data_IF_235773945076
#
_entry.id   IF_235773945076
#
_cell.length_a   1.000
_cell.length_b   1.000
_cell.length_c   1.000
_cell.angle_alpha   90.00
_cell.angle_beta   90.00
_cell.angle_gamma   90.00
#
_symmetry.space_group_name_H-M   'P 1'
#
loop_
_entity.id
_entity.type
_entity.pdbx_description
1 polymer ?
#
# COMPACT_ATOMS: atom_id res chain seq x y z
N UNK A 1 -27.20 -4.92 -29.32
CA UNK A 1 -29.09 -4.57 -29.42
C UNK A 1 -29.36 -5.33 -28.12
N UNK A 2 -30.19 -4.35 -27.17
CA UNK A 2 -30.93 -5.20 -26.58
C UNK A 2 -31.19 -3.57 -25.57
N UNK A 3 -32.17 -3.09 -26.21
CA UNK A 3 -33.38 -3.16 -25.70
C UNK A 3 -34.02 -2.35 -24.13
N UNK A 4 -33.89 -1.19 -24.57
CA UNK A 4 -34.67 -0.02 -23.38
C UNK A 4 -36.38 -0.55 -22.85
N UNK A 5 -36.72 -0.71 -21.48
CA UNK A 5 -37.79 -0.55 -21.32
C UNK A 5 -38.15 0.37 -20.00
N UNK A 6 -39.23 1.67 -20.43
CA UNK A 6 -39.59 2.44 -19.86
C UNK A 6 -39.82 2.57 -17.83
N UNK A 7 -40.07 3.58 -17.26
CA UNK A 7 -40.50 3.92 -15.70
C UNK A 7 -42.06 4.15 -15.66
N UNK A 8 -42.31 3.98 -14.70
CA UNK A 8 -43.35 4.19 -14.35
C UNK A 8 -43.26 4.97 -12.46
N UNK A 9 -43.95 6.40 -12.67
CA UNK A 9 -43.73 7.06 -11.63
C UNK A 9 -45.06 6.88 -10.82
N UNK A 10 -44.71 7.32 -9.65
CA UNK A 10 -46.13 7.14 -8.12
C UNK A 10 -45.59 8.27 -7.33
N UNK A 11 -45.84 8.98 -7.61
CA UNK A 11 -46.10 9.93 -6.28
C UNK A 11 -47.40 9.79 -5.13
N UNK A 12 -47.32 9.93 -4.10
CA UNK A 12 -47.17 11.19 -2.63
C UNK A 12 -47.30 10.68 -1.50
N UNK A 13 -47.30 11.02 -0.32
CA UNK A 13 -47.06 12.47 0.38
C UNK A 13 -46.32 12.25 1.59
N UNK A 14 -46.04 13.70 1.93
CA UNK A 14 -45.38 14.49 3.30
C UNK A 14 -46.44 14.07 4.44
N UNK A 15 -45.81 14.10 5.66
CA UNK A 15 -46.11 14.59 6.79
C UNK A 15 -45.17 15.21 7.61
N UNK A 16 -45.10 16.41 7.86
CA UNK A 16 -44.13 17.08 9.03
C UNK A 16 -44.32 16.74 10.65
N UNK A 17 -43.44 16.39 11.56
CA UNK A 17 -43.26 17.22 12.87
C UNK A 17 -41.95 17.04 13.25
N UNK A 18 -41.44 18.70 13.77
CA UNK A 18 -40.39 18.76 14.53
C UNK A 18 -40.55 18.46 16.06
N UNK A 19 -39.40 17.63 16.65
CA UNK A 19 -39.14 18.08 17.98
C UNK A 19 -37.74 17.96 18.03
N UNK A 20 -37.20 19.44 18.91
CA UNK A 20 -36.14 19.86 19.61
C UNK A 20 -35.34 18.45 19.91
N UNK A 21 -33.28 18.87 19.82
CA UNK A 21 -32.82 18.29 20.33
C UNK A 21 -32.60 18.69 21.97
N UNK A 22 -31.98 17.94 22.49
CA UNK A 22 -30.92 17.99 23.78
C UNK A 22 -30.14 16.99 24.33
N UNK A 23 -29.38 17.27 24.42
CA UNK A 23 -27.95 16.38 24.40
C UNK A 23 -27.80 15.40 25.88
N UNK A 24 -27.59 14.14 25.78
CA UNK A 24 -25.92 13.82 26.29
C UNK A 24 -25.69 12.42 25.69
N UNK A 25 -24.29 12.46 26.26
CA UNK A 25 -23.32 11.06 25.64
C UNK A 25 -24.02 9.88 25.72
N UNK A 26 -24.09 8.35 24.72
CA UNK A 26 -24.36 7.01 25.21
C UNK A 26 -23.36 6.36 24.39
N UNK A 27 -22.52 5.15 25.21
CA UNK A 27 -21.74 4.27 25.04
C UNK A 27 -22.74 3.56 23.60
N UNK A 28 -21.91 2.63 23.15
CA UNK A 28 -22.61 1.99 21.58
C UNK A 28 -23.58 0.63 22.88
N UNK A 29 -24.66 0.58 22.34
CA UNK A 29 -25.59 -0.25 23.03
C UNK A 29 -25.81 -1.12 21.68
N UNK A 30 -25.91 -2.40 22.19
CA UNK A 30 -26.02 -3.38 21.04
C UNK A 30 -27.98 -3.43 20.90
N UNK A 31 -28.34 -3.97 20.48
CA UNK A 31 -29.92 -4.00 19.88
C UNK A 31 -30.87 -4.54 20.82
N UNK A 32 -31.56 -4.25 21.74
CA UNK A 32 -32.55 -4.83 22.50
C UNK A 32 -33.56 -5.70 21.71
N UNK A 33 -33.71 -7.16 21.82
CA UNK A 33 -34.56 -8.03 20.92
C UNK A 33 -35.98 -7.52 21.83
N UNK A 34 -37.10 -7.56 21.26
CA UNK A 34 -38.68 -7.48 21.56
C UNK A 34 -38.61 -8.89 21.50
N UNK A 35 -39.38 -9.24 22.41
CA UNK A 35 -40.44 -10.21 23.10
C UNK A 35 -39.68 -11.84 22.56
N UNK A 36 -39.62 -12.51 23.34
CA UNK A 36 -40.05 -14.11 23.05
C UNK A 36 -40.45 -14.81 24.23
N UNK A 37 -41.84 -15.55 23.94
CA UNK A 37 -42.39 -16.43 25.00
C UNK A 37 -41.63 -17.45 25.60
N UNK A 38 -42.13 -17.76 26.87
CA UNK A 38 -41.13 -18.71 27.51
C UNK A 38 -41.08 -20.03 26.59
N UNK A 39 -40.42 -20.16 25.98
CA UNK A 39 -39.68 -21.59 25.27
C UNK A 39 -38.92 -22.56 26.66
N UNK A 40 -39.21 -23.16 26.95
CA UNK A 40 -38.17 -24.36 27.59
C UNK A 40 -37.20 -24.28 27.48
N UNK A 41 -36.50 -23.98 28.46
CA UNK A 41 -35.36 -23.91 27.92
C UNK A 41 -34.40 -25.15 27.31
N UNK A 42 -33.96 -24.61 26.11
CA UNK A 42 -33.26 -26.39 25.34
C UNK A 42 -32.29 -25.67 25.91
N UNK A 43 -31.41 -26.41 27.08
CA UNK A 43 -29.77 -26.60 27.46
C UNK A 43 -29.31 -27.27 25.94
N UNK A 44 -28.83 -26.53 25.10
CA UNK A 44 -27.80 -26.95 23.87
C UNK A 44 -26.79 -28.22 24.53
N UNK A 45 -26.71 -29.12 24.24
CA UNK A 45 -26.11 -30.32 23.76
C UNK A 45 -24.22 -29.57 23.51
N UNK A 46 -23.81 -28.66 23.56
CA UNK A 46 -22.45 -28.06 22.75
C UNK A 46 -22.51 -26.68 23.21
N UNK A 47 -21.18 -26.31 23.48
CA UNK A 47 -20.96 -24.65 23.67
C UNK A 47 -19.72 -24.28 22.69
N UNK A 48 -19.98 -24.28 21.25
CA UNK A 48 -19.22 -23.43 20.38
C UNK A 48 -18.09 -22.44 20.93
N UNK A 49 -18.87 -21.08 22.17
CA UNK A 49 -18.40 -20.66 22.30
C UNK A 49 -17.24 -20.88 23.05
N UNK A 50 -17.16 -21.96 23.93
CA UNK A 50 -16.09 -22.17 24.83
C UNK A 50 -14.83 -22.17 24.12
N UNK A 51 -14.69 -22.48 23.00
CA UNK A 51 -13.72 -22.30 22.16
C UNK A 51 -12.79 -20.98 22.68
N UNK A 52 -13.13 -19.47 23.00
CA UNK A 52 -12.92 -18.68 23.48
C UNK A 52 -11.83 -18.52 24.54
N UNK A 53 -12.41 -20.08 25.34
CA UNK A 53 -11.78 -20.03 26.53
C UNK A 53 -9.89 -20.41 25.80
N UNK A 54 -9.13 -20.69 25.11
CA UNK A 54 -8.23 -20.88 24.27
C UNK A 54 -7.67 -19.95 23.68
N UNK A 55 -8.86 -18.63 23.10
CA UNK A 55 -8.18 -17.64 22.85
C UNK A 55 -9.05 -17.39 21.11
N UNK A 56 -8.64 -16.28 20.98
CA UNK A 56 -9.25 -15.83 19.52
C UNK A 56 -8.29 -16.50 18.04
N UNK A 57 -9.27 -17.14 17.07
CA UNK A 57 -7.99 -17.80 16.22
C UNK A 57 -7.79 -16.72 15.06
N UNK A 58 -8.02 -15.73 14.85
CA UNK A 58 -7.55 -14.32 14.29
C UNK A 58 -9.03 -14.26 13.45
N UNK A 59 -8.95 -13.40 12.31
CA UNK A 59 -7.62 -12.64 11.93
C UNK A 59 -7.06 -11.88 12.97
N UNK A 60 -5.87 -11.70 13.00
CA UNK A 60 -4.88 -10.75 13.33
C UNK A 60 -4.37 -9.42 12.84
N UNK A 61 -4.69 -8.21 12.97
CA UNK A 61 -4.38 -7.21 11.79
C UNK A 61 -3.05 -7.03 12.80
N UNK A 62 -2.20 -7.42 12.61
CA UNK A 62 -0.75 -6.90 12.99
C UNK A 62 -0.63 -5.30 12.79
N UNK A 63 -1.17 -4.07 13.59
CA UNK A 63 -1.18 -3.19 13.40
C UNK A 63 0.61 -2.57 13.61
N UNK A 64 1.21 -1.62 13.05
CA UNK A 64 2.80 -0.97 13.35
C UNK A 64 2.25 0.45 13.18
N UNK A 65 2.99 1.72 13.91
CA UNK A 65 2.94 2.33 13.44
C UNK A 65 4.20 2.90 13.61
N UNK A 66 4.66 4.08 12.44
CA UNK A 66 6.14 4.27 12.25
C UNK A 66 6.39 5.35 12.10
N UNK A 67 7.58 6.28 11.92
CA UNK A 67 7.70 7.47 12.12
C UNK A 67 6.84 7.71 10.35
N UNK A 68 6.92 7.58 9.48
CA UNK A 68 6.85 7.82 8.13
C UNK A 68 5.14 6.90 7.70
N UNK A 69 5.12 6.11 8.41
CA UNK A 69 3.80 4.78 7.69
C UNK A 69 3.39 4.34 8.83
N UNK A 70 2.16 3.82 8.60
CA UNK A 70 0.89 2.76 9.54
C UNK A 70 0.73 1.83 8.65
N UNK A 71 1.12 0.46 9.09
CA UNK A 71 0.53 -0.50 8.00
C UNK A 71 0.15 -2.00 8.94
N UNK A 72 -0.72 -2.26 8.50
CA UNK A 72 -1.18 -4.08 8.75
C UNK A 72 -0.70 -4.63 7.94
N UNK A 73 -0.08 -5.69 8.64
CA UNK A 73 0.68 -7.10 8.29
C UNK A 73 -0.47 -8.13 7.72
N UNK A 74 -0.50 -8.96 6.84
CA UNK A 74 -0.92 -10.54 6.53
C UNK A 74 -0.06 -11.39 6.69
N UNK A 75 -0.19 -12.01 8.32
CA UNK A 75 0.64 -13.15 8.91
C UNK A 75 0.91 -14.13 7.53
N UNK A 76 -0.48 -14.73 6.88
CA UNK A 76 -0.59 -15.67 6.02
C UNK A 76 0.48 -15.50 4.49
N UNK A 77 -0.08 -14.30 4.28
CA UNK A 77 0.96 -14.01 2.81
C UNK A 77 2.46 -13.52 2.94
N UNK A 78 2.29 -12.88 4.68
CA UNK A 78 3.89 -12.31 4.95
C UNK A 78 4.19 -11.51 3.98
N UNK A 79 2.64 -10.43 4.06
CA UNK A 79 2.81 -9.33 2.45
C UNK A 79 2.04 -8.05 3.49
N UNK A 80 2.48 -6.57 3.55
CA UNK A 80 1.35 -5.79 4.29
C UNK A 80 -0.02 -6.16 3.25
N UNK A 81 -0.88 -6.43 4.29
CA UNK A 81 -2.35 -6.27 4.37
C UNK A 81 -2.58 -4.48 2.98
N UNK A 82 -1.70 -3.64 4.01
CA UNK A 82 -2.31 -2.17 3.28
C UNK A 82 -1.26 -1.75 4.02
N UNK A 83 -0.09 -0.53 3.46
CA UNK A 83 0.32 0.67 4.20
C UNK A 83 -0.22 1.86 3.70
N UNK A 84 -0.36 2.88 4.72
CA UNK A 84 -0.90 4.13 4.87
C UNK A 84 0.81 5.54 5.19
N UNK A 85 0.63 6.15 4.07
CA UNK A 85 1.92 7.39 3.84
C UNK A 85 0.66 8.70 3.72
N UNK A 86 1.54 9.99 4.58
CA UNK A 86 1.49 11.15 4.18
C UNK A 86 2.33 11.85 3.99
N UNK A 87 1.88 12.88 2.75
CA UNK A 87 3.31 13.46 1.83
C UNK A 87 2.56 14.45 2.02
N UNK A 88 3.93 16.07 2.42
CA UNK A 88 3.03 17.32 1.92
C UNK A 88 4.63 17.93 1.38
N UNK A 89 4.45 19.17 0.84
CA UNK A 89 5.26 20.26 0.63
C UNK A 89 6.32 20.54 1.68
N UNK A 90 6.19 20.22 2.84
CA UNK A 90 7.07 20.43 4.11
C UNK A 90 8.02 19.29 4.13
N UNK A 91 7.29 18.12 4.31
CA UNK A 91 8.14 17.05 4.29
C UNK A 91 8.96 16.50 3.25
N UNK A 92 8.48 16.82 1.91
CA UNK A 92 9.24 17.06 1.00
C UNK A 92 10.51 17.91 0.37
N UNK A 93 10.41 18.85 1.18
CA UNK A 93 11.60 20.06 0.87
C UNK A 93 12.69 19.40 2.01
N UNK A 94 12.05 18.78 2.78
CA UNK A 94 13.38 18.54 4.17
C UNK A 94 13.90 17.05 3.53
N UNK A 95 15.34 17.05 3.48
CA UNK A 95 16.23 16.08 3.23
C UNK A 95 17.78 15.52 4.07
N UNK A 96 16.98 15.70 5.27
CA UNK A 96 17.98 15.03 6.65
C UNK A 96 18.49 13.35 6.37
N UNK A 97 17.43 12.82 5.21
CA UNK A 97 18.24 11.45 5.33
C UNK A 97 18.74 10.77 4.03
N UNK A 98 19.74 9.84 4.22
CA UNK A 98 20.14 9.17 3.28
C UNK A 98 19.71 7.78 3.04
N UNK A 99 19.54 7.63 1.97
CA UNK A 99 19.15 5.91 1.80
C UNK A 99 20.46 5.16 2.13
N UNK A 100 21.92 5.63 1.41
CA UNK A 100 22.84 4.73 1.87
C UNK A 100 23.30 4.50 3.38
N UNK A 101 22.44 5.02 4.34
CA UNK A 101 22.50 4.45 5.84
C UNK A 101 21.12 3.49 6.32
N UNK A 102 20.30 3.54 5.18
CA UNK A 102 18.96 2.29 5.78
C UNK A 102 19.49 1.12 4.78
N UNK A 103 18.84 -0.02 5.53
CA UNK A 103 19.31 -1.12 5.50
C UNK A 103 17.91 -2.29 5.74
N UNK A 104 17.86 -3.08 4.88
CA UNK A 104 16.72 -4.11 4.81
C UNK A 104 16.96 -4.57 6.35
N UNK A 105 15.63 -4.80 6.90
CA UNK A 105 15.49 -5.61 8.18
C UNK A 105 14.59 -6.33 8.93
N UNK A 106 14.54 -7.18 9.05
CA UNK A 106 13.36 -8.00 9.19
C UNK A 106 12.64 -7.76 10.83
N UNK A 107 11.28 -7.85 10.97
CA UNK A 107 10.34 -6.91 11.79
C UNK A 107 10.15 -7.63 12.68
N UNK A 108 10.99 -7.82 13.89
CA UNK A 108 11.12 -8.50 15.43
C UNK A 108 9.29 -8.17 15.68
N UNK A 109 9.01 -7.13 15.54
CA UNK A 109 7.47 -7.27 16.01
C UNK A 109 6.39 -8.02 15.76
N UNK A 110 6.92 -9.14 14.90
CA UNK A 110 5.78 -9.91 13.67
C UNK A 110 6.34 -10.95 14.51
N UNK A 111 5.90 -12.09 15.39
CA UNK A 111 6.14 -13.15 15.66
C UNK A 111 6.70 -14.27 14.62
N UNK A 112 7.86 -14.69 14.86
CA UNK A 112 8.71 -15.62 14.18
C UNK A 112 8.26 -16.24 13.27
N UNK A 113 7.41 -17.06 13.34
CA UNK A 113 6.70 -17.91 12.68
C UNK A 113 5.81 -17.25 11.63
N UNK A 114 5.26 -15.96 11.63
CA UNK A 114 4.75 -15.59 10.90
C UNK A 114 5.51 -14.47 10.28
N UNK A 115 7.29 -13.64 9.99
CA UNK A 115 7.63 -13.01 9.83
C UNK A 115 8.12 -13.54 8.39
N UNK A 116 8.61 -12.02 7.75
CA UNK A 116 9.32 -12.85 6.66
C UNK A 116 11.03 -12.42 6.68
N UNK A 117 11.96 -13.35 5.85
CA UNK A 117 12.97 -13.25 6.38
C UNK A 117 13.95 -12.75 4.95
N UNK A 118 14.94 -11.90 5.13
CA UNK A 118 15.97 -11.42 4.38
C UNK A 118 16.00 -12.84 3.41
N UNK A 119 16.32 -13.64 3.96
CA UNK A 119 16.78 -14.54 3.11
C UNK A 119 15.41 -15.39 2.13
N UNK A 120 14.92 -15.33 2.15
CA UNK A 120 13.40 -15.39 1.67
C UNK A 120 13.27 -14.51 0.09
N UNK A 121 13.78 -13.77 0.35
CA UNK A 121 14.06 -12.77 -1.04
C UNK A 121 15.31 -12.76 -1.43
N UNK A 122 16.47 -13.63 -1.32
CA UNK A 122 17.93 -14.02 -1.94
C UNK A 122 17.77 -14.81 -2.79
N UNK A 123 17.95 -14.80 -4.10
CA UNK A 123 17.41 -15.43 -5.17
C UNK A 123 16.56 -15.89 -5.54
N UNK A 124 15.50 -15.07 -5.33
CA UNK A 124 14.29 -15.30 -5.61
C UNK A 124 13.07 -14.74 -6.83
N UNK A 125 14.10 -13.96 -7.43
CA UNK A 125 14.24 -13.32 -8.70
C UNK A 125 13.26 -11.84 -8.58
N UNK A 126 12.82 -11.83 -7.40
CA UNK A 126 11.87 -10.66 -7.03
C UNK A 126 12.80 -9.38 -6.44
N UNK A 127 12.57 -8.32 -6.35
CA UNK A 127 13.23 -7.13 -5.51
C UNK A 127 12.32 -6.91 -3.95
N UNK A 128 12.89 -6.70 -2.77
CA UNK A 128 11.64 -5.92 -2.03
C UNK A 128 11.56 -4.49 -2.57
N UNK A 129 10.64 -4.55 -2.80
CA UNK A 129 9.63 -3.72 -3.21
C UNK A 129 8.63 -2.84 -2.20
N UNK A 130 8.92 -1.43 -2.40
CA UNK A 130 8.23 -1.08 -0.69
C UNK A 130 6.84 -0.28 -1.58
N UNK A 131 6.37 -0.18 -0.05
CA UNK A 131 4.66 -0.17 0.15
C UNK A 131 5.19 1.65 -0.20
N UNK A 132 5.66 1.37 0.99
CA UNK A 132 5.90 3.23 1.52
C UNK A 132 7.48 3.75 0.89
N UNK A 133 7.44 4.30 -0.31
CA UNK A 133 8.77 4.35 -0.72
C UNK A 133 10.09 5.24 0.19
N UNK A 134 11.27 4.85 0.61
CA UNK A 134 12.43 5.82 1.24
C UNK A 134 12.60 7.02 0.82
N UNK A 135 12.12 7.29 -0.15
CA UNK A 135 12.30 8.86 -1.03
C UNK A 135 11.10 9.95 -0.60
N UNK A 136 9.86 9.30 0.28
CA UNK A 136 8.94 10.03 0.60
C UNK A 136 9.47 10.23 2.11
N UNK A 137 10.04 9.75 2.76
CA UNK A 137 10.80 9.73 4.43
C UNK A 137 11.85 10.72 4.30
N UNK A 138 12.49 11.01 3.27
CA UNK A 138 13.83 11.78 3.34
C UNK A 138 13.80 13.03 4.55
N UNK A 139 12.76 13.36 4.93
CA UNK A 139 12.52 14.53 6.02
C UNK A 139 13.52 13.50 7.32
N UNK A 140 13.60 12.45 7.21
CA UNK A 140 13.97 11.83 8.79
C UNK A 140 14.90 10.92 8.30
N UNK A 141 16.23 10.39 8.66
CA UNK A 141 16.97 9.20 8.24
C UNK A 141 16.24 8.10 9.37
N UNK A 142 15.54 8.18 10.40
CA UNK A 142 14.88 7.05 10.94
C UNK A 142 13.47 6.72 10.86
N UNK A 143 12.92 7.94 9.56
CA UNK A 143 11.53 7.66 9.27
C UNK A 143 11.79 7.22 7.69
N UNK A 144 13.42 7.35 6.98
CA UNK A 144 13.46 6.81 6.23
C UNK A 144 13.79 5.37 6.36
N UNK A 145 14.62 4.51 7.61
CA UNK A 145 14.95 3.40 7.90
C UNK A 145 13.67 2.77 8.65
N UNK A 146 12.69 3.63 8.76
CA UNK A 146 11.29 2.45 9.02
C UNK A 146 10.40 2.14 7.94
N UNK A 147 10.86 2.37 6.43
CA UNK A 147 10.69 2.33 5.29
C UNK A 147 11.31 1.02 4.67
N UNK A 148 12.55 0.17 5.60
CA UNK A 148 12.89 -0.68 5.42
C UNK A 148 12.58 -1.79 6.43
N UNK A 149 11.95 -1.74 6.68
CA UNK A 149 11.37 -3.63 7.41
C UNK A 149 10.53 -4.00 6.59
N UNK A 150 10.67 -5.22 6.76
CA UNK A 150 10.43 -6.35 5.50
C UNK A 150 8.46 -6.75 5.73
N UNK A 151 8.37 -5.48 6.46
CA UNK A 151 6.41 -5.47 6.96
C UNK A 151 5.74 -4.13 5.80
N UNK A 152 6.87 -3.32 5.34
CA UNK A 152 6.82 -2.71 4.36
C UNK A 152 7.04 -3.10 3.07
N UNK A 153 7.43 -4.36 3.07
CA UNK A 153 7.96 -5.18 1.29
C UNK A 153 6.89 -5.79 0.91
N UNK A 154 6.81 -6.07 -0.15
CA UNK A 154 6.30 -7.42 -0.76
C UNK A 154 7.41 -7.66 -2.23
N UNK A 155 7.72 -8.80 -2.45
CA UNK A 155 7.64 -9.37 -3.70
C UNK A 155 7.92 -8.37 -5.19
N UNK A 156 8.83 -7.86 -5.56
CA UNK A 156 7.95 -7.01 -6.69
C UNK A 156 8.93 -7.29 -8.09
N UNK A 157 8.26 -7.30 -9.15
CA UNK A 157 9.29 -7.26 -10.41
C UNK A 157 10.24 -6.27 -10.70
N UNK A 158 11.77 -6.90 -10.61
CA UNK A 158 12.65 -5.83 -10.55
C UNK A 158 12.39 -4.42 -12.06
N UNK A 159 13.32 -4.55 -12.90
CA UNK A 159 13.40 -4.69 -13.91
C UNK A 159 11.64 -4.13 -14.51
N UNK A 160 11.63 -3.06 -15.24
CA UNK A 160 10.18 -2.37 -16.00
C UNK A 160 8.81 -2.28 -14.93
N UNK A 161 9.75 -3.04 -13.64
CA UNK A 161 8.44 -2.23 -12.67
C UNK A 161 8.94 -1.58 -11.82
N UNK A 162 9.62 -2.25 -10.23
CA UNK A 162 9.95 -1.93 -9.06
C UNK A 162 10.55 -0.41 -9.18
N UNK A 163 11.86 -1.06 -10.38
CA UNK A 163 12.85 -0.20 -10.34
C UNK A 163 12.45 0.93 -11.81
N UNK A 164 11.25 1.57 -12.01
CA UNK A 164 11.05 1.90 -13.56
C UNK A 164 9.63 2.47 -13.27
N UNK A 165 8.38 1.79 -13.81
CA UNK A 165 7.44 2.00 -13.77
C UNK A 165 6.57 2.12 -12.31
N UNK A 166 6.69 1.89 -11.37
CA UNK A 166 5.84 1.79 -10.33
C UNK A 166 7.10 2.96 -9.51
N UNK A 167 8.39 3.33 -9.58
CA UNK A 167 9.17 4.85 -8.68
C UNK A 167 8.48 5.40 -10.00
N UNK A 168 8.49 5.70 -11.05
CA UNK A 168 7.19 6.85 -12.06
C UNK A 168 6.27 7.29 -11.35
N UNK A 169 5.35 6.20 -10.75
CA UNK A 169 3.98 6.45 -10.23
C UNK A 169 4.70 6.94 -8.88
N UNK A 170 5.75 6.67 -7.99
CA UNK A 170 5.64 7.02 -6.82
C UNK A 170 5.73 8.48 -7.09
N UNK A 171 6.84 8.87 -7.91
CA UNK A 171 7.01 10.27 -8.45
C UNK A 171 5.86 11.64 -8.74
N UNK A 172 4.67 10.60 -9.32
CA UNK A 172 3.77 11.36 -10.02
C UNK A 172 2.97 11.39 -8.54
N UNK A 173 2.72 10.44 -7.41
CA UNK A 173 2.30 10.65 -6.04
C UNK A 173 3.43 12.11 -5.60
N UNK A 174 4.61 12.19 -5.13
CA UNK A 174 5.45 13.32 -5.15
C UNK A 174 4.91 15.27 -5.66
N UNK A 175 4.59 14.36 -6.89
CA UNK A 175 3.95 15.98 -7.99
C UNK A 175 2.97 16.09 -7.53
N UNK A 176 1.62 15.64 -7.12
CA UNK A 176 0.70 15.88 -6.36
C UNK A 176 0.39 16.71 -5.12
N UNK A 177 1.58 16.96 -4.34
CA UNK A 177 2.10 18.02 -3.37
C UNK A 177 2.50 19.60 -4.48
N UNK A 178 2.53 19.17 -5.60
CA UNK A 178 2.88 21.04 -6.14
C UNK A 178 1.32 21.44 -6.15
N UNK A 179 0.15 20.92 -6.54
CA UNK A 179 -0.99 21.53 -6.37
C UNK A 179 -1.96 21.52 -5.01
N UNK A 180 -1.54 20.54 -3.96
CA UNK A 180 -2.51 20.04 -3.38
C UNK A 180 -1.58 19.98 -2.27
N UNK A 181 -1.47 20.53 -0.64
CA UNK A 181 -0.80 21.16 0.42
C UNK A 181 -0.75 19.49 1.23
N UNK A 182 -1.48 18.56 1.07
CA UNK A 182 -1.52 17.64 1.91
C UNK A 182 -2.41 16.15 0.64
N UNK A 183 -1.36 14.90 0.57
CA UNK A 183 -1.69 13.74 0.07
C UNK A 183 -1.43 12.58 1.19
N UNK A 184 -2.62 11.83 0.77
CA UNK A 184 -2.45 10.74 1.54
C UNK A 184 -2.92 9.44 0.45
N UNK A 185 -1.83 7.96 1.31
CA UNK A 185 -1.32 7.17 -0.57
C UNK A 185 -1.85 5.94 0.72
N UNK A 186 -2.60 5.27 0.42
CA UNK A 186 -2.84 3.88 0.84
C UNK A 186 -2.22 2.49 -0.23
N UNK A 187 -1.06 2.06 0.12
CA UNK A 187 -0.74 1.33 -1.01
C UNK A 187 -0.55 -0.20 -0.53
N UNK A 188 -1.00 -0.96 -1.26
CA UNK A 188 -0.65 -2.66 -0.72
C UNK A 188 -1.08 -3.87 -2.09
N UNK A 189 -0.85 -4.92 -1.88
CA UNK A 189 -0.86 -6.26 -2.69
C UNK A 189 -2.35 -6.21 -3.14
N UNK A 190 -2.45 -7.21 -4.36
CA UNK A 190 -3.78 -7.81 -4.67
C UNK A 190 -3.57 -9.48 -5.32
N UNK A 191 -4.08 -9.71 -4.85
CA UNK A 191 -4.18 -11.52 -5.76
C UNK A 191 -5.43 -11.85 -6.59
N UNK A 192 -4.72 -11.30 -7.77
CA UNK A 192 -6.76 -11.02 -8.84
C UNK A 192 -6.83 -12.43 -9.90
N UNK A 193 -8.03 -12.93 -9.39
CA UNK A 193 -8.34 -14.17 -10.38
C UNK A 193 -8.03 -13.95 -12.01
N UNK A 194 -7.51 -14.91 -12.78
CA UNK A 194 -7.11 -14.99 -14.16
C UNK A 194 -8.25 -16.00 -14.72
N UNK A 195 -9.17 -16.05 -15.41
CA UNK A 195 -9.42 -16.91 -16.06
C UNK A 195 -8.83 -17.80 -17.33
N UNK A 196 -8.42 -18.85 -16.90
CA UNK A 196 -7.86 -20.24 -17.23
C UNK A 196 -8.48 -20.41 -18.52
N UNK A 197 -7.82 -20.06 -19.86
CA UNK A 197 -8.15 -20.80 -21.35
C UNK A 197 -8.32 -22.31 -21.63
N UNK A 198 -8.01 -23.27 -20.48
CA UNK A 198 -7.73 -24.49 -20.76
C UNK A 198 -9.60 -24.93 -20.35
N UNK A 199 -9.81 -24.29 -19.16
CA UNK A 199 -11.26 -25.18 -18.69
C UNK A 199 -12.38 -23.63 -18.51
N UNK A 200 -11.69 -22.53 -18.94
CA UNK A 200 -12.73 -21.86 -18.74
C UNK A 200 -13.05 -20.94 -17.09
N UNK A 201 -12.37 -22.15 -16.05
CA UNK A 201 -12.72 -21.46 -14.71
C UNK A 201 -11.73 -20.55 -14.33
N UNK A 202 -12.75 -19.17 -13.34
CA UNK A 202 -11.34 -18.50 -12.76
C UNK A 202 -10.77 -19.05 -11.80
N UNK A 203 -9.38 -19.00 -11.60
CA UNK A 203 -8.26 -19.18 -10.30
C UNK A 203 -7.47 -18.14 -10.07
N UNK A 204 -7.15 -18.04 -8.66
CA UNK A 204 -6.10 -17.61 -8.35
C UNK A 204 -4.71 -17.74 -7.58
N UNK A 205 -4.04 -17.38 -8.92
CA UNK A 205 -2.27 -18.32 -8.72
C UNK A 205 -1.62 -17.47 -8.38
N UNK A 206 -0.48 -17.36 -7.59
CA UNK A 206 0.50 -16.85 -7.28
C UNK A 206 1.55 -17.40 -6.97
N UNK A 207 3.21 -17.34 -7.39
CA UNK A 207 4.12 -17.64 -6.80
C UNK A 207 4.30 -17.72 -5.13
N UNK A 208 5.09 -18.15 -4.44
CA UNK A 208 5.60 -18.05 -2.83
C UNK A 208 6.68 -18.35 -3.07
N UNK A 209 7.59 -17.14 -2.41
CA UNK A 209 8.97 -17.88 -2.30
C UNK A 209 10.12 -17.57 -1.40
N UNK A 210 10.61 -17.85 -0.74
CA UNK A 210 11.85 -18.86 0.22
C UNK A 210 11.65 -19.82 0.36
N UNK A 211 12.50 -20.47 1.38
CA UNK A 211 13.21 -21.67 1.60
C UNK A 211 13.11 -22.34 3.04
N UNK A 212 12.09 -23.07 3.04
CA UNK A 212 10.48 -23.09 2.93
C UNK A 212 10.07 -22.14 2.07
N UNK A 213 8.99 -22.27 1.00
CA UNK A 213 8.11 -21.04 0.59
C UNK A 213 7.66 -20.93 1.18
N UNK A 214 7.51 -19.66 1.56
CA UNK A 214 6.48 -18.80 2.30
C UNK A 214 6.29 -17.29 2.33
N UNK A 215 7.01 -16.65 1.46
CA UNK A 215 6.29 -15.38 0.96
C UNK A 215 5.38 -14.95 -0.19
N UNK A 216 4.05 -14.43 0.14
CA UNK A 216 3.34 -14.76 -1.44
C UNK A 216 3.81 -13.69 -2.65
N UNK A 217 3.78 -14.04 -3.48
CA UNK A 217 4.55 -12.91 -4.52
C UNK A 217 2.74 -11.94 -5.13
N UNK A 218 2.57 -10.90 -5.10
CA UNK A 218 1.30 -10.45 -5.91
C UNK A 218 1.04 -10.78 -6.79
N UNK A 219 -0.04 -10.73 -7.09
CA UNK A 219 -0.06 -10.21 -8.95
C UNK A 219 -0.24 -8.70 -9.25
N UNK A 220 -0.92 -8.29 -8.04
CA UNK A 220 -0.62 -6.93 -8.75
C UNK A 220 -0.81 -6.14 -7.36
N UNK A 221 -0.42 -4.39 -7.90
CA UNK A 221 -0.55 -3.45 -6.74
C UNK A 221 -1.30 -2.64 -7.13
N UNK A 222 -1.91 -1.94 -6.21
CA UNK A 222 -2.76 -0.82 -5.73
C UNK A 222 -2.31 0.58 -5.13
N UNK A 223 -2.95 1.87 -5.46
CA UNK A 223 -2.39 2.49 -4.29
C UNK A 223 -4.06 3.17 -5.12
N UNK A 224 -4.32 3.98 -3.50
CA UNK A 224 -5.56 4.78 -3.12
C UNK A 224 -4.80 5.86 -2.81
N UNK A 225 -5.84 7.21 -3.74
CA UNK A 225 -4.53 8.56 -3.26
C UNK A 225 -5.94 9.70 -2.65
N UNK A 226 -5.33 10.04 -1.52
CA UNK A 226 -6.29 11.11 -1.00
C UNK A 226 -5.41 12.55 -1.47
N UNK A 227 -5.77 13.23 -2.28
CA UNK A 227 -5.57 14.55 -2.50
C UNK A 227 -6.25 15.52 -1.45
N UNK A 228 -6.00 16.35 -1.03
CA UNK A 228 -6.70 17.13 -0.02
C UNK A 228 -5.94 19.13 -0.22
N UNK A 229 -6.98 19.51 -0.35
CA UNK A 229 -6.94 21.17 -0.57
C UNK A 229 -6.49 22.05 0.53
N UNK A 230 -5.89 20.73 1.58
CA UNK A 230 -6.00 21.58 3.52
C UNK A 230 -6.66 22.12 4.37
N UNK A 231 -8.12 21.98 4.29
CA UNK A 231 -9.03 21.89 5.12
C UNK A 231 -9.68 20.53 5.61
N UNK A 232 -10.12 20.49 6.68
CA UNK A 232 -11.02 19.40 7.20
C UNK A 232 -12.27 19.00 6.20
N UNK A 233 -13.27 20.25 5.72
CA UNK A 233 -14.32 19.87 5.45
C UNK A 233 -14.23 20.40 3.90
N UNK A 234 -13.26 20.29 3.15
CA UNK A 234 -13.11 20.73 1.64
C UNK A 234 -12.97 19.29 0.80
N UNK A 235 -13.46 19.57 -0.43
CA UNK A 235 -13.02 18.62 -1.41
C UNK A 235 -11.82 17.99 -1.34
N UNK A 236 -11.85 16.76 -1.53
CA UNK A 236 -10.56 15.56 -1.36
C UNK A 236 -10.65 14.92 -3.29
N UNK A 237 -10.07 14.86 -3.77
CA UNK A 237 -9.66 14.61 -4.69
C UNK A 237 -8.83 12.89 -4.64
N UNK A 238 -9.89 12.10 -5.21
CA UNK A 238 -9.20 10.56 -4.94
C UNK A 238 -9.26 9.66 -5.92
N UNK A 239 -8.20 9.38 -6.36
CA UNK A 239 -7.91 8.49 -7.35
C UNK A 239 -7.43 6.66 -6.70
N UNK A 240 -7.85 5.79 -7.65
CA UNK A 240 -7.02 4.11 -7.68
C UNK A 240 -6.75 3.84 -8.89
N UNK A 241 -6.13 3.43 -8.67
CA UNK A 241 -4.85 2.69 -9.71
C UNK A 241 -4.04 1.05 -8.98
N UNK A 242 -4.59 -0.05 -10.30
CA UNK A 242 -3.86 -0.96 -10.11
C UNK A 242 -3.09 -1.59 -11.54
N UNK A 243 -1.93 -2.05 -11.13
CA UNK A 243 -1.00 -2.07 -11.94
C UNK A 243 -0.71 -3.41 -11.56
N UNK A 244 -0.45 -4.40 -12.54
CA UNK A 244 0.19 -5.90 -12.52
C UNK A 244 1.67 -5.84 -11.82
N UNK A 245 1.89 -6.74 -11.39
CA UNK A 245 3.29 -6.93 -11.04
C UNK A 245 3.98 -8.02 -12.37
N UNK A 246 4.42 -7.24 -12.73
CA UNK A 246 5.12 -7.62 -14.26
C UNK A 246 5.43 -5.91 -15.21
N UNK A 247 6.25 -6.17 -15.93
CA UNK A 247 7.07 -5.15 -16.66
C UNK A 247 6.06 -4.61 -17.60
N UNK A 248 6.10 -2.83 -17.10
CA UNK A 248 5.00 -1.75 -17.44
C UNK A 248 6.29 -1.14 -18.60
N UNK A 249 5.75 -1.18 -19.97
CA UNK A 249 6.20 -0.14 -21.09
C UNK A 249 6.11 1.44 -20.81
N UNK A 250 7.42 1.92 -20.42
CA UNK A 250 6.86 3.73 -19.92
C UNK A 250 5.96 4.53 -20.28
N UNK A 251 5.48 3.85 -21.93
CA UNK A 251 5.11 4.50 -22.60
C UNK A 251 3.45 4.74 -22.67
N UNK A 252 3.06 3.44 -21.74
CA UNK A 252 1.97 2.83 -21.15
C UNK A 252 1.20 4.08 -20.02
N UNK A 253 0.42 4.79 -20.81
CA UNK A 253 -0.20 6.09 -20.06
C UNK A 253 -1.00 5.32 -18.50
N UNK A 254 -0.77 6.37 -17.44
CA UNK A 254 -0.96 5.88 -15.89
C UNK A 254 -2.65 6.11 -15.52
N UNK A 255 -3.33 6.51 -16.63
CA UNK A 255 -4.50 6.60 -16.79
C UNK A 255 -5.23 5.19 -17.15
N UNK A 256 -4.78 4.15 -18.32
CA UNK A 256 -5.19 2.46 -18.44
C UNK A 256 -4.88 2.08 -17.03
N UNK A 257 -4.50 2.26 -15.55
CA UNK A 257 -4.39 1.67 -14.41
C UNK A 257 -5.44 2.26 -13.71
N UNK A 258 -5.97 3.45 -14.05
CA UNK A 258 -7.18 3.72 -12.96
C UNK A 258 -8.15 3.13 -12.79
N UNK A 259 -8.82 3.02 -11.87
CA UNK A 259 -9.82 2.03 -11.64
C UNK A 259 -10.95 2.73 -10.55
N UNK A 260 -12.40 2.04 -10.31
CA UNK A 260 -13.24 3.00 -9.22
C UNK A 260 -12.19 2.52 -7.47
N UNK A 261 -12.58 2.92 -6.98
CA UNK A 261 -12.35 2.63 -5.36
C UNK A 261 -12.55 1.39 -5.37
N UNK A 262 -14.25 1.40 -5.29
CA UNK A 262 -15.06 0.36 -5.17
C UNK A 262 -14.23 -1.31 -5.97
N UNK A 263 -13.72 -1.13 -7.06
CA UNK A 263 -13.02 -2.02 -7.32
C UNK A 263 -11.63 -2.74 -6.68
N UNK A 264 -10.88 -2.00 -5.99
CA UNK A 264 -9.86 -2.20 -5.00
C UNK A 264 -10.42 -2.87 -4.21
N UNK A 265 -11.50 -2.15 -2.97
CA UNK A 265 -12.13 -2.46 -1.89
C UNK A 265 -12.87 -4.18 -2.38
N UNK A 266 -13.36 -4.11 -3.00
CA UNK A 266 -13.69 -5.77 -3.65
C UNK A 266 -12.69 -6.71 -3.48
N UNK A 267 -11.86 -6.21 -4.32
CA UNK A 267 -10.28 -7.10 -4.64
C UNK A 267 -9.67 -7.82 -3.29
N UNK A 268 -9.40 -6.27 -2.64
CA UNK A 268 -8.60 -6.27 -0.98
C UNK A 268 -9.32 -7.05 -0.10
N UNK A 269 -10.48 -6.42 0.18
CA UNK A 269 -11.29 -6.83 1.70
C UNK A 269 -11.61 -5.64 2.30
N UNK A 270 -10.83 -4.47 2.11
CA UNK A 270 -10.71 -3.15 2.76
C UNK A 270 -11.86 -2.07 2.45
N UNK A 271 -12.11 -1.08 3.36
CA UNK A 271 -12.86 0.17 2.81
C UNK A 271 -11.92 1.14 3.21
N UNK A 272 -11.76 2.44 1.86
CA UNK A 272 -10.37 3.47 2.34
C UNK A 272 -11.58 4.61 2.58
N UNK A 273 -13.14 4.40 1.69
CA UNK A 273 -13.65 5.76 2.20
C UNK A 273 -14.86 6.26 2.53
N UNK A 274 -14.91 4.94 3.64
CA UNK A 274 -16.30 5.33 4.87
C UNK A 274 -16.35 6.40 5.47
N UNK A 275 -15.82 7.33 5.89
CA UNK A 275 -16.03 8.63 6.32
C UNK A 275 -15.76 9.67 5.33
N UNK A 276 -15.81 9.39 4.17
CA UNK A 276 -15.51 10.98 3.30
C UNK A 276 -17.06 11.04 2.98
N UNK A 277 -17.69 11.63 3.16
CA UNK A 277 -19.37 11.97 2.43
C UNK A 277 -19.04 12.16 0.68
N UNK A 278 -19.94 11.53 0.15
CA UNK A 278 -20.00 11.62 -1.28
C UNK A 278 -19.69 12.85 -2.25
N UNK A 279 -20.07 14.00 -1.81
CA UNK A 279 -20.64 15.44 -1.86
C UNK A 279 -18.77 15.96 -1.51
N UNK A 280 -17.91 15.15 -1.14
CA UNK A 280 -16.68 15.76 -1.15
C UNK A 280 -15.82 15.07 -1.83
N UNK A 281 -16.16 14.07 -2.91
CA UNK A 281 -15.21 13.37 -3.58
C UNK A 281 -15.16 13.84 -4.97
N UNK A 282 -14.19 14.51 -5.10
CA UNK A 282 -13.39 14.64 -6.95
C UNK A 282 -12.87 13.62 -7.51
N UNK A 283 -12.59 13.14 -8.64
CA UNK A 283 -11.93 12.16 -9.17
C UNK A 283 -10.22 13.15 -9.35
N UNK A 284 -9.48 12.53 -9.00
CA UNK A 284 -8.44 12.98 -9.32
C UNK A 284 -8.10 13.08 -10.69
N UNK A 285 -8.07 12.30 -11.71
CA UNK A 285 -7.74 12.01 -12.76
C UNK A 285 -8.73 13.58 -13.56
N UNK A 286 -9.99 14.02 -12.88
CA UNK A 286 -10.76 14.67 -13.36
C UNK A 286 -9.71 16.49 -13.11
N UNK A 287 -9.30 16.62 -12.27
CA UNK A 287 -8.82 17.54 -11.57
C UNK A 287 -7.01 18.25 -11.68
N UNK A 288 -6.69 16.83 -12.06
CA UNK A 288 -4.87 16.90 -12.20
C UNK A 288 -4.58 15.90 -13.43
N UNK A 289 -3.65 16.24 -14.72
CA UNK A 289 -3.83 15.23 -15.60
C UNK A 289 -2.92 14.04 -14.84
N UNK A 290 -3.50 13.07 -15.20
CA UNK A 290 -2.56 11.77 -14.54
C UNK A 290 -1.74 11.41 -15.52
N UNK A 291 -0.56 12.09 -15.32
CA UNK A 291 0.85 11.63 -16.37
C UNK A 291 2.08 11.41 -15.38
N UNK A 292 2.50 10.15 -16.17
CA UNK A 292 4.09 9.89 -15.41
C UNK A 292 5.01 10.87 -15.89
N UNK A 293 5.99 11.30 -15.53
CA UNK A 293 7.36 11.76 -16.01
C UNK A 293 8.49 10.80 -16.24
N UNK A 294 8.60 10.62 -16.58
CA UNK A 294 9.74 9.45 -17.58
C UNK A 294 11.18 10.23 -17.05
N UNK A 295 11.72 9.99 -16.04
CA UNK A 295 12.85 10.35 -16.10
C UNK A 295 13.74 9.64 -16.62
N UNK A 296 14.80 10.06 -17.47
CA UNK A 296 15.69 8.87 -17.64
C UNK A 296 16.56 8.44 -16.81
N UNK A 297 16.34 7.67 -15.88
CA UNK A 297 17.14 6.92 -14.86
C UNK A 297 18.67 6.47 -14.98
N UNK A 298 18.34 5.79 -16.24
CA UNK A 298 20.04 5.70 -17.01
C UNK A 298 21.20 6.84 -17.19
N UNK A 299 21.05 7.85 -16.98
CA UNK A 299 21.74 9.02 -16.59
C UNK A 299 22.32 8.78 -14.99
N UNK A 300 21.21 9.07 -14.12
CA UNK A 300 21.31 8.32 -12.99
C UNK A 300 22.57 7.43 -12.74
N UNK A 301 21.81 6.10 -13.07
CA UNK A 301 23.16 4.94 -13.05
C UNK A 301 24.43 4.95 -13.60
N UNK A 302 24.47 5.61 -14.46
CA UNK A 302 25.98 6.02 -15.16
C UNK A 302 26.88 7.07 -14.48
N UNK A 303 26.26 8.27 -13.67
CA UNK A 303 26.74 8.90 -12.83
C UNK A 303 27.33 7.94 -11.71
N UNK A 304 26.58 7.02 -11.06
CA UNK A 304 27.05 6.42 -9.84
C UNK A 304 27.85 5.02 -10.33
N UNK A 305 27.43 4.71 -11.72
CA UNK A 305 28.92 3.81 -12.43
C UNK A 305 30.39 4.37 -12.30
N UNK A 306 30.17 5.84 -12.50
CA UNK A 306 31.74 6.64 -12.59
C UNK A 306 31.87 7.24 -11.92
N UNK A 307 31.78 7.42 -10.70
CA UNK A 307 31.99 7.67 -9.34
C UNK A 307 32.68 7.00 -8.69
N UNK A 308 32.99 5.46 -9.38
CA UNK A 308 33.59 4.29 -9.08
C UNK A 308 35.43 4.41 -9.61
N UNK A 309 35.34 5.18 -10.77
CA UNK A 309 36.86 5.04 -11.21
C UNK A 309 37.67 6.50 -10.40
N UNK A 310 38.38 5.69 -8.94
CA UNK A 310 39.29 7.12 -8.53
C UNK A 310 40.28 6.24 -8.97
N UNK A 311 41.12 7.05 -9.62
CA UNK A 311 42.57 7.11 -10.00
C UNK A 311 43.48 6.03 -9.15
N UNK A 312 44.35 5.09 -9.83
CA UNK A 312 45.67 4.44 -9.60
C UNK A 312 46.03 5.77 -9.29
N UNK A 313 46.79 5.59 -8.15
CA UNK A 313 47.87 6.15 -7.77
C UNK A 313 49.77 5.45 -8.01
N UNK A 314 49.85 5.91 -9.16
CA UNK A 314 51.04 5.00 -9.21
C UNK A 314 51.79 4.76 -8.09
N UNK A 315 52.44 3.79 -7.52
CA UNK A 315 53.51 3.52 -6.93
C UNK A 315 54.59 4.08 -6.74
N UNK A 316 54.99 4.74 -6.01
CA UNK A 316 56.46 5.72 -5.96
C UNK A 316 57.84 4.34 -6.42
N UNK A 317 58.67 4.60 -7.48
CA UNK A 317 59.94 3.14 -7.50
C UNK A 317 60.70 3.92 -6.65
N UNK A 318 61.18 2.86 -5.42
CA UNK A 318 61.90 2.75 -4.27
C UNK A 318 63.34 2.53 -5.38
N UNK A 319 64.67 3.68 -5.42
CA UNK A 319 65.81 4.04 -5.82
C UNK A 319 66.49 3.23 -4.39
N UNK A 320 67.37 2.54 -4.31
CA UNK A 320 68.15 1.98 -3.86
C UNK A 320 69.93 2.90 -3.58
N UNK A 321 70.03 3.25 -2.61
CA UNK A 321 71.28 3.54 -2.81
C UNK A 321 72.72 2.01 -2.31
N UNK A 322 73.22 2.31 -2.35
CA UNK A 322 74.49 1.21 -1.82
C UNK A 322 75.63 2.06 -0.81
N UNK A 323 75.66 1.26 -0.03
CA UNK A 323 77.04 1.47 0.73
C UNK A 323 77.52 2.33 1.29
N UNK A 324 77.54 2.60 2.78
CA UNK A 324 78.94 2.63 3.58
C UNK A 324 78.71 2.51 5.30
N UNK A 325 79.52 1.25 5.59
CA UNK A 325 80.18 1.50 6.78
C UNK A 325 79.09 0.25 8.00
#
# INVERSE_FOLDING_TARGET
MYSTRSEKKLQAAASSTAVTASSNSANASLPITVGQTISKDIIAPVDPAGLFQYGFPGPVADLATRNALISSFDRRLRNPSWVAEHITPASLAVSNGDRKHSYFVEDPAVPEKFRGKLKDYLHSGYDRGHQVPAADAKWSQDAMNDTFFLTNMCPQVGEGFNRDYWAHFEDFCRRLTTRYPSVRIVTGPLYLPKRDPADGKWRVTYEVIGNPPNIAVPTHFYKVIFAEDGTTAGPVAVGAFVLPNARIPNEKPLTDFEVPVEMVERASGLEFMTKLPPQRRKRLCDDMMCALVIKDYSDRQKAFAKGGESKQIQAPTRTSPRHSS
#
